data_IF_350374513397
#
_entry.id   IF_350374513397
#
_cell.length_a   1.000
_cell.length_b   1.000
_cell.length_c   1.000
_cell.angle_alpha   90.00
_cell.angle_beta   90.00
_cell.angle_gamma   90.00
#
_symmetry.space_group_name_H-M   'P 1'
#
loop_
_entity.id
_entity.type
_entity.pdbx_description
1 polymer ?
#
# COMPACT_ATOMS: atom_id res chain seq x y z
N UNK A 1 -6.01 13.00 67.19
CA UNK A 1 -7.74 14.26 67.07
C UNK A 1 -6.68 14.94 67.01
N UNK A 2 -6.47 15.73 65.32
CA UNK A 2 -7.73 16.08 64.48
C UNK A 2 -7.40 15.63 63.10
N UNK A 3 -7.04 15.19 62.39
CA UNK A 3 -7.80 15.03 61.00
C UNK A 3 -8.03 16.55 59.95
N UNK A 4 -7.35 16.71 59.25
CA UNK A 4 -8.18 18.14 58.12
C UNK A 4 -7.72 17.37 56.97
N UNK A 5 -9.85 17.41 56.62
CA UNK A 5 -9.64 17.03 55.18
C UNK A 5 -9.63 17.93 54.18
N UNK A 6 -8.64 17.31 52.86
CA UNK A 6 -8.99 17.87 51.78
C UNK A 6 -9.98 17.51 50.81
N UNK A 7 -11.01 18.78 50.68
CA UNK A 7 -11.57 18.41 49.82
C UNK A 7 -11.53 18.30 48.45
N UNK A 8 -12.35 17.02 47.41
CA UNK A 8 -11.34 16.75 46.28
C UNK A 8 -12.70 17.51 45.56
N UNK A 9 -12.84 18.67 44.89
CA UNK A 9 -13.75 18.48 43.51
C UNK A 9 -13.48 18.13 42.62
N UNK A 10 -14.11 17.24 41.74
CA UNK A 10 -14.49 16.45 40.65
C UNK A 10 -15.28 16.95 39.98
N UNK A 11 -14.53 17.75 38.86
CA UNK A 11 -15.52 18.64 37.56
C UNK A 11 -15.42 17.62 36.80
N UNK A 12 -17.10 17.36 36.54
CA UNK A 12 -17.65 16.53 35.47
C UNK A 12 -17.32 17.66 34.37
N UNK A 13 -16.47 17.23 33.45
CA UNK A 13 -16.75 17.73 32.18
C UNK A 13 -17.32 16.98 30.92
N UNK A 14 -18.54 17.16 31.12
CA UNK A 14 -19.06 16.67 29.69
C UNK A 14 -18.44 16.62 28.92
N UNK A 15 -18.30 15.62 27.76
CA UNK A 15 -17.81 15.77 26.26
C UNK A 15 -18.76 15.29 25.17
N UNK A 16 -19.84 15.75 24.73
CA UNK A 16 -20.99 15.93 23.43
C UNK A 16 -19.75 15.40 22.44
N UNK A 17 -19.80 14.41 22.19
CA UNK A 17 -19.28 13.79 20.80
C UNK A 17 -20.02 13.81 19.97
N UNK A 18 -19.94 15.10 18.78
CA UNK A 18 -20.47 14.67 17.73
C UNK A 18 -20.31 13.60 16.69
N UNK A 19 -20.91 12.23 16.73
CA UNK A 19 -20.10 11.74 15.67
C UNK A 19 -21.05 11.81 14.52
N UNK A 20 -19.99 11.92 13.76
CA UNK A 20 -19.97 12.21 12.25
C UNK A 20 -20.31 10.76 11.71
N UNK A 21 -21.63 10.53 11.04
CA UNK A 21 -22.00 9.10 10.53
C UNK A 21 -21.06 9.31 8.93
N UNK A 22 -19.48 9.18 8.78
CA UNK A 22 -19.43 9.23 8.02
C UNK A 22 -19.83 7.98 6.98
N UNK A 23 -20.94 8.78 5.39
CA UNK A 23 -21.49 7.59 4.72
C UNK A 23 -20.65 6.72 4.25
N UNK A 24 -20.61 5.29 4.31
CA UNK A 24 -19.31 4.03 3.49
C UNK A 24 -19.59 4.51 1.96
N UNK A 25 -18.29 4.75 1.71
CA UNK A 25 -17.86 4.90 0.63
C UNK A 25 -17.93 3.77 -0.27
N UNK A 26 -18.80 3.95 -1.27
CA UNK A 26 -19.37 3.36 -2.52
C UNK A 26 -18.23 2.62 -3.18
N UNK A 27 -18.43 1.03 -2.94
CA UNK A 27 -16.78 0.22 -3.29
C UNK A 27 -16.56 0.50 -4.82
N UNK A 28 -15.41 0.96 -5.27
CA UNK A 28 -15.30 1.14 -6.92
C UNK A 28 -16.00 -0.24 -7.40
N UNK A 29 -17.20 -0.12 -8.90
CA UNK A 29 -17.89 -1.10 -9.60
C UNK A 29 -16.30 -1.94 -10.00
N UNK A 30 -15.96 -3.23 -10.14
CA UNK A 30 -14.42 -3.50 -10.78
C UNK A 30 -15.06 -3.59 -12.08
N UNK A 31 -13.97 -3.34 -13.16
CA UNK A 31 -13.71 -3.31 -13.89
C UNK A 31 -13.58 -4.64 -14.46
N UNK A 32 -14.03 -5.79 -15.44
CA UNK A 32 -13.73 -6.76 -16.06
C UNK A 32 -12.26 -6.44 -16.47
N UNK A 33 -11.37 -7.35 -17.00
CA UNK A 33 -10.11 -7.14 -17.57
C UNK A 33 -10.90 -7.35 -18.94
N UNK A 34 -10.26 -6.36 -20.13
CA UNK A 34 -10.53 -6.37 -21.58
C UNK A 34 -10.37 -7.54 -22.14
N UNK A 35 -9.13 -8.99 -21.84
CA UNK A 35 -9.65 -10.33 -22.39
C UNK A 35 -10.74 -10.84 -21.95
N UNK A 36 -11.21 -10.73 -20.81
CA UNK A 36 -12.47 -11.59 -19.92
C UNK A 36 -13.51 -10.40 -20.43
N UNK A 37 -13.81 -9.82 -20.81
CA UNK A 37 -15.12 -9.31 -21.28
C UNK A 37 -15.72 -9.83 -22.22
N UNK A 38 -15.38 -10.61 -23.49
CA UNK A 38 -16.10 -11.62 -23.87
C UNK A 38 -17.03 -12.50 -23.13
N UNK A 39 -16.15 -13.69 -22.32
CA UNK A 39 -16.75 -14.33 -21.52
C UNK A 39 -17.50 -13.79 -20.73
N UNK A 40 -17.17 -12.67 -20.31
CA UNK A 40 -18.44 -12.22 -19.44
C UNK A 40 -19.85 -11.50 -19.51
N UNK A 41 -19.34 -10.77 -20.87
CA UNK A 41 -21.00 -11.21 -21.85
C UNK A 41 -21.80 -11.91 -22.20
N UNK A 42 -20.97 -12.97 -22.44
CA UNK A 42 -21.67 -14.39 -22.52
C UNK A 42 -22.20 -15.11 -21.88
N UNK A 43 -21.43 -15.00 -20.18
CA UNK A 43 -22.19 -15.66 -19.17
C UNK A 43 -23.15 -14.44 -18.62
N UNK A 44 -23.15 -13.45 -18.93
CA UNK A 44 -25.02 -12.11 -18.77
C UNK A 44 -25.55 -12.82 -19.81
N UNK A 45 -25.24 -12.80 -20.97
CA UNK A 45 -26.70 -13.50 -21.72
C UNK A 45 -27.66 -14.81 -21.27
N UNK A 46 -25.77 -15.29 -20.85
CA UNK A 46 -27.04 -16.86 -20.31
C UNK A 46 -27.74 -16.97 -18.90
N UNK A 47 -27.23 -16.26 -18.42
CA UNK A 47 -27.78 -16.07 -17.29
C UNK A 47 -29.09 -15.15 -17.22
N UNK A 48 -29.55 -13.98 -18.88
CA UNK A 48 -30.21 -13.33 -19.01
C UNK A 48 -31.29 -14.39 -19.29
N UNK A 49 -30.84 -15.55 -20.28
CA UNK A 49 -32.18 -16.40 -21.00
C UNK A 49 -32.35 -17.30 -19.68
N UNK A 50 -31.36 -17.99 -19.24
CA UNK A 50 -31.81 -18.95 -18.16
C UNK A 50 -33.07 -18.01 -17.27
N UNK A 51 -32.89 -17.17 -16.80
CA UNK A 51 -33.84 -16.38 -16.30
C UNK A 51 -35.06 -16.44 -16.84
N UNK A 52 -35.12 -15.75 -18.23
CA UNK A 52 -36.88 -15.90 -18.90
C UNK A 52 -37.13 -17.25 -18.86
N UNK A 53 -36.40 -18.41 -19.36
CA UNK A 53 -36.90 -19.80 -19.76
C UNK A 53 -37.57 -20.17 -18.40
N UNK A 54 -36.94 -19.61 -17.18
CA UNK A 54 -37.68 -20.42 -15.96
C UNK A 54 -38.89 -19.24 -15.83
N UNK A 55 -38.77 -18.37 -16.08
CA UNK A 55 -40.47 -17.18 -15.72
C UNK A 55 -41.07 -17.80 -16.98
N UNK A 56 -40.86 -18.19 -18.34
CA UNK A 56 -41.91 -18.98 -18.80
C UNK A 56 -41.92 -20.20 -18.56
N UNK A 57 -41.44 -21.11 -17.87
CA UNK A 57 -42.16 -22.41 -17.48
C UNK A 57 -43.21 -22.15 -16.44
N UNK A 58 -43.27 -21.36 -15.61
CA UNK A 58 -44.05 -21.08 -14.40
C UNK A 58 -45.51 -20.44 -15.35
N UNK A 59 -45.86 -20.36 -16.22
CA UNK A 59 -47.04 -19.48 -17.04
C UNK A 59 -47.08 -21.24 -18.09
N UNK A 60 -46.31 -21.32 -18.75
CA UNK A 60 -46.26 -22.34 -19.84
C UNK A 60 -47.28 -23.71 -19.56
N UNK A 61 -48.13 -24.16 -20.23
CA UNK A 61 -49.06 -25.32 -20.63
C UNK A 61 -47.89 -26.48 -20.10
N UNK A 62 -49.06 -27.73 -19.56
CA UNK A 62 -48.57 -29.18 -19.44
C UNK A 62 -47.74 -29.42 -20.38
N UNK A 63 -48.26 -29.16 -21.73
CA UNK A 63 -47.87 -30.07 -23.21
C UNK A 63 -46.52 -28.94 -23.90
N UNK A 64 -45.67 -27.66 -22.84
CA UNK A 64 -44.80 -27.26 -23.32
C UNK A 64 -43.89 -26.93 -22.46
N UNK A 65 -44.09 -27.35 -21.59
CA UNK A 65 -42.84 -27.47 -20.18
C UNK A 65 -42.26 -28.57 -20.51
N UNK A 66 -42.13 -29.82 -20.85
CA UNK A 66 -41.07 -30.28 -21.59
C UNK A 66 -40.30 -30.02 -22.68
N UNK A 67 -40.36 -29.19 -23.37
CA UNK A 67 -39.46 -28.39 -24.65
C UNK A 67 -38.73 -27.34 -23.47
N UNK A 68 -39.27 -26.51 -22.77
CA UNK A 68 -38.73 -25.46 -22.17
C UNK A 68 -38.03 -26.10 -21.06
N UNK A 69 -38.16 -27.01 -20.42
CA UNK A 69 -37.11 -27.98 -19.31
C UNK A 69 -35.75 -28.43 -20.29
N UNK A 70 -35.68 -29.07 -21.48
CA UNK A 70 -35.05 -29.38 -22.46
C UNK A 70 -34.02 -27.84 -22.59
N UNK A 71 -34.57 -26.84 -23.08
CA UNK A 71 -33.81 -25.30 -23.35
C UNK A 71 -33.04 -25.27 -22.18
N UNK A 72 -33.83 -24.96 -20.99
CA UNK A 72 -33.03 -24.86 -20.04
C UNK A 72 -31.85 -25.61 -19.44
N UNK A 73 -31.91 -27.32 -19.77
CA UNK A 73 -30.98 -28.36 -19.83
C UNK A 73 -29.55 -27.77 -20.80
N UNK A 74 -29.84 -27.23 -21.64
CA UNK A 74 -29.14 -26.86 -22.54
C UNK A 74 -28.49 -25.31 -22.11
N UNK A 75 -28.81 -24.42 -21.91
CA UNK A 75 -28.04 -23.28 -21.36
C UNK A 75 -27.52 -23.52 -20.14
N UNK A 76 -27.95 -24.01 -19.33
CA UNK A 76 -27.31 -24.91 -18.22
C UNK A 76 -25.88 -25.23 -18.41
N UNK A 77 -25.59 -26.08 -19.58
CA UNK A 77 -24.70 -26.80 -19.96
C UNK A 77 -23.87 -25.87 -20.51
N UNK A 78 -24.29 -24.95 -21.21
CA UNK A 78 -23.11 -23.61 -21.76
C UNK A 78 -22.60 -23.14 -20.76
N UNK A 79 -23.39 -22.50 -19.74
CA UNK A 79 -22.93 -21.66 -18.25
C UNK A 79 -21.81 -22.62 -17.77
N UNK A 80 -21.83 -24.00 -17.62
CA UNK A 80 -20.83 -25.14 -16.85
C UNK A 80 -19.76 -24.92 -17.77
N UNK A 81 -19.86 -24.32 -19.48
CA UNK A 81 -18.39 -24.54 -19.87
C UNK A 81 -17.56 -23.05 -19.67
N UNK A 82 -18.84 -21.88 -20.21
CA UNK A 82 -18.49 -20.63 -19.99
C UNK A 82 -17.81 -20.33 -18.44
N UNK A 83 -18.61 -20.46 -17.54
CA UNK A 83 -18.19 -20.23 -16.37
C UNK A 83 -16.35 -19.97 -15.93
N UNK A 84 -15.69 -21.54 -16.42
CA UNK A 84 -14.71 -21.81 -15.66
C UNK A 84 -13.59 -21.19 -16.98
N UNK A 85 -14.06 -21.05 -18.01
CA UNK A 85 -13.06 -20.71 -18.86
C UNK A 85 -13.19 -18.58 -18.08
N UNK A 86 -14.48 -17.81 -17.87
CA UNK A 86 -14.14 -17.00 -17.42
C UNK A 86 -13.50 -17.04 -16.44
N UNK A 87 -13.59 -17.71 -15.27
CA UNK A 87 -13.17 -18.10 -13.97
C UNK A 87 -11.43 -18.08 -14.32
N UNK A 88 -10.91 -19.13 -15.35
CA UNK A 88 -9.38 -18.93 -15.49
C UNK A 88 -9.25 -17.81 -16.29
N UNK A 89 -10.06 -16.97 -17.12
CA UNK A 89 -9.65 -15.61 -17.84
C UNK A 89 -9.02 -14.88 -16.53
N UNK A 90 -10.23 -14.64 -15.21
CA UNK A 90 -9.86 -13.67 -14.50
C UNK A 90 -8.29 -14.15 -13.43
N UNK A 91 -8.31 -15.30 -13.71
CA UNK A 91 -6.93 -15.87 -12.78
C UNK A 91 -5.97 -15.32 -14.05
N UNK A 92 -5.92 -15.83 -15.14
CA UNK A 92 -4.51 -15.67 -15.78
C UNK A 92 -4.41 -14.06 -16.14
N UNK A 93 -5.26 -13.09 -16.04
CA UNK A 93 -5.21 -11.86 -15.75
C UNK A 93 -5.53 -11.23 -15.04
N UNK A 94 -5.21 -12.11 -14.05
CA UNK A 94 -5.58 -11.63 -12.29
C UNK A 94 -6.65 -10.65 -12.08
N UNK A 95 -7.81 -10.77 -12.84
CA UNK A 95 -8.70 -10.30 -12.51
C UNK A 95 -8.71 -9.04 -11.99
N UNK A 96 -7.97 -8.16 -12.85
CA UNK A 96 -7.11 -6.68 -11.90
C UNK A 96 -7.64 -6.50 -10.54
N UNK A 97 -6.70 -6.88 -10.04
CA UNK A 97 -6.91 -6.95 -8.55
C UNK A 97 -6.98 -5.32 -7.99
N UNK A 98 -8.02 -4.98 -7.13
CA UNK A 98 -8.07 -3.50 -6.92
C UNK A 98 -6.86 -2.79 -6.30
N UNK A 99 -6.37 -1.90 -6.67
CA UNK A 99 -5.24 -1.01 -6.09
C UNK A 99 -5.62 -0.90 -4.81
N UNK A 100 -4.33 -1.52 -4.07
CA UNK A 100 -4.41 -1.64 -2.66
C UNK A 100 -3.95 -0.41 -1.99
N UNK A 101 -4.00 0.26 -1.41
CA UNK A 101 -3.63 1.40 -0.33
C UNK A 101 -3.10 0.51 1.23
N UNK A 102 -2.19 0.69 1.44
CA UNK A 102 -1.48 -0.30 2.42
C UNK A 102 -0.77 1.11 3.35
N UNK A 103 -0.34 0.59 4.71
CA UNK A 103 0.02 1.61 5.77
C UNK A 103 1.64 0.65 6.07
N UNK A 104 2.89 1.13 5.51
CA UNK A 104 3.68 0.69 6.10
C UNK A 104 3.50 1.35 7.95
N UNK A 105 4.37 0.72 9.11
CA UNK A 105 4.18 1.14 10.00
C UNK A 105 5.42 0.67 10.42
N UNK A 106 6.90 1.48 11.22
CA UNK A 106 7.83 0.62 11.40
C UNK A 106 9.04 1.60 11.96
N UNK A 107 10.42 0.96 11.42
CA UNK A 107 11.49 2.06 11.92
C UNK A 107 12.43 2.09 11.15
N UNK A 108 12.85 2.94 10.73
CA UNK A 108 13.54 4.13 9.89
C UNK A 108 15.02 3.81 10.58
N UNK A 109 16.55 3.17 9.70
CA UNK A 109 17.65 3.31 10.34
C UNK A 109 18.55 3.98 9.07
N UNK A 110 19.21 5.44 9.31
CA UNK A 110 20.10 5.95 8.35
C UNK A 110 21.00 6.06 9.05
N UNK A 111 22.71 5.42 8.50
CA UNK A 111 24.04 5.34 8.78
C UNK A 111 24.74 6.17 7.80
N UNK A 112 26.04 6.60 8.05
CA UNK A 112 26.48 7.24 6.76
C UNK A 112 28.11 7.20 7.02
N UNK A 113 29.00 7.09 6.17
CA UNK A 113 30.58 7.22 6.48
C UNK A 113 31.17 8.53 6.69
N UNK A 114 29.85 9.49 6.31
CA UNK A 114 30.07 11.05 6.73
C UNK A 114 30.91 11.12 8.53
N UNK A 115 32.08 11.20 9.15
CA UNK A 115 32.53 10.99 10.20
C UNK A 115 31.86 12.48 11.39
N UNK A 116 31.36 13.33 10.55
CA UNK A 116 30.63 14.26 11.40
C UNK A 116 29.58 14.21 12.16
N UNK A 117 28.59 12.39 11.11
CA UNK A 117 27.98 12.55 11.93
C UNK A 117 27.90 10.87 12.86
N UNK A 118 28.20 11.38 14.03
CA UNK A 118 28.49 9.85 14.86
C UNK A 118 27.37 8.95 15.09
N UNK A 119 26.70 9.44 15.37
CA UNK A 119 25.44 8.46 15.36
C UNK A 119 24.07 8.48 14.22
N UNK A 120 23.83 7.17 14.07
CA UNK A 120 22.53 6.62 13.14
C UNK A 120 21.44 7.83 13.79
N UNK A 121 20.48 8.00 12.31
CA UNK A 121 19.79 8.70 12.61
C UNK A 121 18.59 7.48 12.63
N UNK A 122 17.45 7.43 13.79
CA UNK A 122 16.67 6.53 13.88
C UNK A 122 15.49 7.02 13.98
N UNK A 123 14.49 6.94 13.47
CA UNK A 123 12.67 7.30 14.00
C UNK A 123 11.65 5.88 13.01
N UNK A 124 10.81 6.68 14.15
CA UNK A 124 9.78 5.40 13.81
C UNK A 124 8.84 6.26 13.01
N UNK A 125 8.63 5.29 11.82
CA UNK A 125 7.83 6.16 10.70
C UNK A 125 6.04 5.29 10.37
N UNK A 126 5.55 6.32 9.75
CA UNK A 126 4.46 5.30 9.17
C UNK A 126 4.17 6.44 8.04
N UNK A 127 3.42 5.83 6.56
CA UNK A 127 3.61 6.26 5.30
C UNK A 127 2.84 5.14 4.26
N UNK A 128 2.01 5.64 3.79
CA UNK A 128 0.74 4.70 2.26
C UNK A 128 2.17 4.52 1.54
N UNK A 129 1.60 2.97 1.36
CA UNK A 129 2.33 2.16 0.12
C UNK A 129 0.98 2.01 -1.15
N UNK A 130 1.25 2.56 -1.96
CA UNK A 130 -0.14 2.35 -2.52
C UNK A 130 0.35 1.13 -4.17
N UNK A 131 -0.22 0.06 -4.15
CA UNK A 131 -0.07 -1.36 -4.98
C UNK A 131 -0.77 -1.35 -5.78
N UNK A 132 -0.60 -1.09 -7.11
CA UNK A 132 -1.41 -1.15 -8.62
C UNK A 132 -0.33 -2.02 -9.56
N UNK A 133 -1.30 -1.94 -11.12
CA UNK A 133 -0.92 -3.31 -11.84
C UNK A 133 -1.70 -4.40 -11.50
N UNK A 134 -1.90 -5.19 -12.50
CA UNK A 134 -2.65 -6.25 -12.82
C UNK A 134 -2.16 -7.39 -11.67
N UNK A 135 -1.43 -7.44 -10.84
CA UNK A 135 -0.72 -8.15 -10.15
C UNK A 135 -0.81 -7.29 -8.94
N UNK A 136 -0.48 -6.05 -8.82
CA UNK A 136 -0.19 -5.29 -7.35
C UNK A 136 1.54 -5.11 -7.20
N UNK A 137 1.69 -5.07 -8.69
CA UNK A 137 3.22 -5.64 -8.61
C UNK A 137 4.52 -3.76 -9.08
N UNK A 138 3.73 -2.60 -9.02
CA UNK A 138 3.81 -1.63 -8.91
C UNK A 138 3.83 -0.90 -7.88
N UNK A 139 4.57 -0.47 -6.93
CA UNK A 139 4.61 -0.25 -5.51
C UNK A 139 4.80 1.53 -5.62
N UNK A 140 4.10 2.55 -5.12
CA UNK A 140 4.44 4.00 -4.60
C UNK A 140 3.90 4.21 -3.44
N UNK A 141 5.32 5.06 -3.29
CA UNK A 141 5.03 5.78 -1.60
C UNK A 141 3.55 6.90 -1.76
N UNK A 142 2.71 7.20 -1.45
CA UNK A 142 1.58 8.30 -1.65
C UNK A 142 1.27 9.43 -0.32
N UNK A 143 2.37 8.60 0.81
CA UNK A 143 2.49 9.53 1.89
C UNK A 143 3.88 9.63 2.35
N UNK A 144 4.59 10.35 2.56
CA UNK A 144 5.65 10.43 3.36
C UNK A 144 6.07 11.40 4.71
N UNK A 145 6.31 10.37 5.54
CA UNK A 145 6.55 11.59 7.46
C UNK A 145 7.65 12.50 6.62
N UNK A 146 7.41 13.80 7.75
CA UNK A 146 8.45 14.90 7.73
C UNK A 146 9.42 13.83 8.79
N UNK A 147 10.47 13.42 8.08
CA UNK A 147 11.39 13.60 9.59
C UNK A 147 12.74 13.91 9.49
N UNK A 148 12.48 14.80 10.61
CA UNK A 148 13.39 15.62 11.10
C UNK A 148 14.66 15.38 12.14
N UNK A 149 15.75 15.58 11.92
CA UNK A 149 16.97 15.02 12.72
C UNK A 149 16.88 16.05 14.07
N UNK A 150 17.42 15.41 14.81
CA UNK A 150 18.08 16.72 16.19
C UNK A 150 18.69 16.94 15.73
N UNK A 151 19.78 18.22 16.25
CA UNK A 151 20.18 19.24 16.20
C UNK A 151 21.83 18.81 16.63
N UNK A 152 22.06 18.76 14.87
CA UNK A 152 23.75 17.78 14.30
C UNK A 152 24.79 18.65 14.42
N UNK A 153 25.85 18.61 15.23
CA UNK A 153 27.25 19.27 15.22
C UNK A 153 28.00 19.05 14.57
N UNK A 154 28.36 19.31 13.59
CA UNK A 154 29.59 19.75 12.88
C UNK A 154 30.77 20.76 13.08
N UNK A 155 31.49 20.82 14.17
CA UNK A 155 32.46 21.31 14.43
C UNK A 155 31.65 22.72 15.53
N UNK A 156 32.15 23.98 14.51
CA UNK A 156 31.52 24.96 15.51
C UNK A 156 30.20 25.40 14.83
N UNK A 157 29.44 24.56 13.64
CA UNK A 157 28.24 24.69 13.54
C UNK A 157 27.46 23.82 13.75
N UNK A 158 25.95 23.97 13.88
CA UNK A 158 24.92 22.91 14.27
C UNK A 158 23.86 23.44 13.18
N UNK A 159 22.97 22.27 12.85
CA UNK A 159 22.08 22.16 11.68
C UNK A 159 21.25 21.13 12.05
N UNK A 160 19.68 21.20 11.53
CA UNK A 160 18.52 20.44 11.15
C UNK A 160 18.74 19.62 10.08
N UNK A 161 18.51 18.44 9.64
CA UNK A 161 17.90 17.99 8.69
C UNK A 161 16.29 17.48 8.96
N UNK A 162 16.13 18.13 7.55
CA UNK A 162 14.63 17.59 7.14
C UNK A 162 14.54 16.34 6.02
N UNK A 163 14.59 15.44 6.43
CA UNK A 163 14.08 14.37 4.63
C UNK A 163 13.07 14.69 4.34
N UNK A 164 12.67 14.73 3.07
CA UNK A 164 12.07 15.11 1.91
C UNK A 164 11.69 13.65 0.93
N UNK A 165 10.99 12.81 0.67
CA UNK A 165 11.04 12.01 -0.74
C UNK A 165 10.59 13.19 -1.61
N UNK A 166 11.34 13.24 -2.97
CA UNK A 166 11.34 13.62 -3.95
C UNK A 166 11.10 12.84 -5.86
N UNK A 167 11.41 11.86 -5.33
CA UNK A 167 10.61 10.67 -5.90
C UNK A 167 10.60 9.14 -5.49
N UNK A 168 9.77 8.85 -5.58
CA UNK A 168 9.50 7.04 -6.03
C UNK A 168 8.50 6.43 -6.59
N UNK A 169 9.66 5.09 -6.95
CA UNK A 169 8.41 3.73 -7.40
C UNK A 169 9.25 2.79 -7.33
N UNK A 170 8.57 1.92 -7.38
CA UNK A 170 8.94 0.12 -6.84
C UNK A 170 8.26 -0.98 -7.54
N UNK A 171 8.62 -2.43 -6.98
CA UNK A 171 7.98 -3.07 -7.01
C UNK A 171 7.74 -4.50 -6.49
N UNK A 172 6.70 -5.04 -6.12
CA UNK A 172 6.35 -6.08 -5.71
C UNK A 172 6.46 -7.63 -6.05
N UNK A 173 6.68 -8.56 -5.93
CA UNK A 173 6.56 -9.86 -6.51
C UNK A 173 6.13 -10.70 -5.42
N UNK A 174 4.62 -10.67 -5.54
CA UNK A 174 3.61 -11.07 -4.81
C UNK A 174 4.09 -12.69 -3.99
N UNK A 175 4.53 -13.58 -5.13
CA UNK A 175 4.97 -14.91 -5.02
C UNK A 175 6.04 -15.25 -4.04
N UNK A 176 7.11 -14.25 -3.91
CA UNK A 176 8.23 -14.21 -3.40
C UNK A 176 8.38 -13.80 -2.10
N UNK A 177 7.44 -12.79 -2.02
CA UNK A 177 7.36 -11.99 -0.91
C UNK A 177 8.45 -10.32 -1.09
N UNK A 178 9.16 -10.47 -2.31
CA UNK A 178 9.87 -9.68 -2.17
C UNK A 178 9.71 -8.11 -2.94
N UNK A 179 9.89 -7.11 -2.17
CA UNK A 179 9.49 -5.54 -2.54
C UNK A 179 11.41 -4.88 -2.78
N UNK A 180 10.87 -3.82 -3.70
CA UNK A 180 11.74 -2.94 -4.05
C UNK A 180 11.49 -1.40 -3.91
N UNK A 181 11.69 -0.44 -3.66
CA UNK A 181 11.69 1.03 -3.63
C UNK A 181 12.32 1.33 -4.08
N UNK A 182 13.19 2.75 -5.26
CA UNK A 182 13.63 2.92 -5.86
C UNK A 182 13.06 4.78 -5.61
N UNK A 183 14.04 5.14 -4.64
CA UNK A 183 13.62 6.76 -3.73
C UNK A 183 14.66 7.44 -3.80
N UNK A 184 14.03 8.70 -4.28
CA UNK A 184 14.85 10.54 -4.27
C UNK A 184 14.58 10.74 -3.01
N UNK A 185 15.74 11.47 -2.34
CA UNK A 185 15.41 11.57 -0.87
C UNK A 185 16.39 13.11 -0.98
N UNK A 186 15.45 14.00 -0.53
CA UNK A 186 16.16 15.46 -0.40
C UNK A 186 16.52 15.30 1.53
N UNK A 187 17.37 15.67 1.46
CA UNK A 187 17.77 16.26 2.92
C UNK A 187 18.43 18.11 2.77
N UNK A 188 16.87 18.95 3.50
CA UNK A 188 17.20 19.88 3.83
C UNK A 188 18.02 20.23 5.10
N UNK A 189 18.95 20.71 4.62
CA UNK A 189 20.03 21.76 5.88
C UNK A 189 19.33 22.61 6.34
N UNK A 190 19.16 23.02 7.22
CA UNK A 190 18.89 24.53 7.81
C UNK A 190 19.80 25.11 8.46
N UNK A 191 20.99 25.32 7.62
CA UNK A 191 22.40 26.31 7.75
C UNK A 191 22.00 27.48 7.27
N UNK A 192 22.52 28.39 8.46
CA UNK A 192 22.19 29.70 8.52
C UNK A 192 22.90 30.34 7.74
N UNK A 193 23.62 29.97 6.72
CA UNK A 193 24.89 30.15 5.97
C UNK A 193 24.28 30.32 4.24
N UNK A 194 24.68 30.88 3.77
CA UNK A 194 24.11 30.97 2.13
C UNK A 194 24.44 30.15 0.79
N UNK A 195 25.17 29.34 1.19
CA UNK A 195 25.47 28.17 0.35
C UNK A 195 24.34 27.06 0.31
N UNK A 196 24.36 26.14 -1.14
CA UNK A 196 23.41 24.97 -1.53
C UNK A 196 23.87 24.24 -0.61
N UNK A 197 23.04 23.57 0.71
CA UNK A 197 23.71 22.84 1.50
C UNK A 197 22.83 21.50 1.37
N UNK A 198 21.67 21.45 0.64
CA UNK A 198 20.99 20.32 0.33
C UNK A 198 21.53 19.33 -0.07
N UNK A 199 21.82 17.97 0.60
CA UNK A 199 21.95 16.83 0.35
C UNK A 199 21.01 15.74 -0.42
N UNK A 200 21.37 15.36 -1.75
CA UNK A 200 20.38 14.26 -2.21
C UNK A 200 20.86 13.02 -1.84
N UNK A 201 19.76 11.89 -2.19
CA UNK A 201 20.09 10.31 -1.86
C UNK A 201 19.05 9.81 -2.56
N UNK A 202 19.62 9.46 -4.33
CA UNK A 202 19.32 8.63 -4.69
C UNK A 202 19.17 6.72 -4.26
N UNK A 203 18.28 5.94 -3.66
CA UNK A 203 18.73 4.81 -3.03
C UNK A 203 17.60 3.72 -3.51
N UNK A 204 17.73 2.99 -4.00
CA UNK A 204 17.31 1.84 -4.03
C UNK A 204 17.03 1.04 -2.52
N UNK A 205 15.61 0.56 -1.73
CA UNK A 205 15.63 -0.05 -0.85
C UNK A 205 15.00 -1.19 -1.40
N UNK A 206 15.52 -3.18 -1.18
CA UNK A 206 14.77 -3.83 -1.50
C UNK A 206 15.01 -4.92 -0.06
N UNK A 207 14.13 -5.92 -0.52
CA UNK A 207 14.34 -7.07 0.44
C UNK A 207 15.49 -8.05 0.27
N UNK A 208 15.90 -8.10 -1.23
CA UNK A 208 17.00 -8.63 -2.01
C UNK A 208 18.43 -8.00 -1.88
N UNK A 209 18.66 -6.84 -0.97
CA UNK A 209 19.76 -6.16 -0.41
C UNK A 209 20.16 -6.87 0.39
N UNK A 210 21.42 -6.60 1.01
CA UNK A 210 22.25 -6.85 2.12
C UNK A 210 21.65 -6.39 3.22
N UNK A 211 21.06 -7.09 4.51
CA UNK A 211 20.33 -7.17 5.48
C UNK A 211 18.76 -6.51 5.12
N UNK A 212 18.19 -7.41 3.93
CA UNK A 212 17.15 -7.21 3.47
C UNK A 212 16.11 -8.32 3.78
N UNK A 213 15.03 -8.54 3.92
CA UNK A 213 14.11 -9.62 4.23
C UNK A 213 12.55 -9.50 4.05
N UNK A 214 12.14 -10.92 3.03
CA UNK A 214 11.17 -10.52 2.20
C UNK A 214 9.87 -10.50 2.81
N UNK A 215 9.04 -9.86 2.55
CA UNK A 215 7.31 -9.67 3.44
C UNK A 215 6.74 -11.03 3.64
N UNK A 216 6.79 -11.35 4.85
CA UNK A 216 6.12 -12.58 5.33
C UNK A 216 4.45 -12.31 5.00
N UNK A 217 3.88 -13.85 5.94
CA UNK A 217 2.47 -14.14 5.42
C UNK A 217 1.54 -12.89 6.03
N UNK A 218 2.46 -11.97 7.60
CA UNK A 218 1.34 -11.34 8.56
C UNK A 218 1.95 -9.39 7.85
N UNK A 219 2.44 -9.53 6.72
CA UNK A 219 3.29 -8.21 6.18
C UNK A 219 3.95 -7.72 6.39
N UNK A 220 5.19 -8.36 7.56
CA UNK A 220 6.61 -8.09 8.02
C UNK A 220 7.54 -7.91 7.03
N UNK A 221 8.34 -6.77 7.22
CA UNK A 221 9.29 -6.93 6.16
C UNK A 221 10.55 -6.32 6.40
N UNK A 222 12.00 -5.79 6.12
CA UNK A 222 12.62 -5.17 6.04
C UNK A 222 13.22 -5.11 4.61
N UNK A 223 13.72 -3.68 4.64
CA UNK A 223 14.19 -2.84 3.15
C UNK A 223 14.97 -2.59 3.67
N UNK A 224 16.60 -3.10 2.99
CA UNK A 224 17.85 -2.14 2.94
C UNK A 224 18.27 -1.85 1.83
N UNK A 225 19.14 -0.70 1.96
CA UNK A 225 19.83 -0.52 0.87
C UNK A 225 21.12 0.15 1.22
N UNK A 226 21.88 0.55 0.10
CA UNK A 226 22.82 1.85 0.34
C UNK A 226 23.61 2.53 -0.74
N UNK A 227 23.69 3.72 -0.62
CA UNK A 227 24.09 4.49 -1.75
C UNK A 227 24.84 5.66 -1.53
N UNK A 228 25.27 6.67 -2.18
CA UNK A 228 26.27 7.77 -1.97
C UNK A 228 25.00 9.07 -2.31
N UNK A 229 25.45 9.86 -1.31
CA UNK A 229 24.80 11.52 -1.16
C UNK A 229 25.49 12.32 -2.74
N UNK A 230 24.98 13.31 -3.18
CA UNK A 230 25.28 13.75 -4.02
C UNK A 230 24.73 15.88 -3.60
N UNK A 231 26.06 16.44 -3.47
CA UNK A 231 25.56 17.74 -3.61
C UNK A 231 25.43 18.15 -2.10
N UNK A 232 25.51 19.12 -1.39
CA UNK A 232 25.63 19.66 0.21
C UNK A 232 26.11 19.41 0.69
N UNK A 233 25.81 19.67 1.94
CA UNK A 233 27.70 18.89 2.83
C UNK A 233 27.75 17.47 3.12
N UNK A 234 26.84 16.41 2.76
CA UNK A 234 27.38 15.03 2.69
C UNK A 234 27.66 14.71 1.97
N UNK A 235 28.27 15.21 0.57
CA UNK A 235 28.02 15.32 -0.62
C UNK A 235 29.65 14.07 -0.63
N UNK A 236 29.41 12.77 -1.54
CA UNK A 236 30.29 11.64 -1.44
C UNK A 236 30.23 10.69 -0.41
N UNK A 237 29.69 10.93 0.81
CA UNK A 237 29.62 9.98 1.86
C UNK A 237 28.53 8.98 1.29
N UNK A 238 28.99 7.97 1.57
CA UNK A 238 27.96 6.62 1.61
C UNK A 238 26.88 6.48 2.16
N UNK A 239 25.72 6.20 2.46
CA UNK A 239 24.65 6.45 3.30
C UNK A 239 24.33 4.85 3.08
N UNK A 240 23.55 4.07 4.04
CA UNK A 240 22.98 3.10 4.26
C UNK A 240 21.39 2.86 4.98
N UNK A 241 20.49 2.70 4.56
CA UNK A 241 19.27 2.99 5.02
C UNK A 241 18.34 1.74 5.18
N UNK A 242 17.92 1.39 6.47
CA UNK A 242 17.22 0.56 6.79
C UNK A 242 15.88 0.65 6.95
N UNK A 243 14.89 -0.33 6.24
CA UNK A 243 13.48 -0.12 6.93
C UNK A 243 12.88 -0.97 7.79
N UNK A 244 12.33 -1.20 8.86
CA UNK A 244 11.55 -2.13 9.40
C UNK A 244 10.49 -2.19 9.64
N UNK A 245 9.68 -3.22 9.68
CA UNK A 245 8.36 -2.41 9.78
C UNK A 245 7.36 -3.70 8.97
N UNK A 246 6.24 -3.46 9.19
CA UNK A 246 4.70 -4.09 9.04
C UNK A 246 4.40 -3.11 7.67
N UNK A 247 3.44 -4.13 6.93
CA UNK A 247 2.79 -3.36 5.59
C UNK A 247 0.87 -4.03 5.88
N UNK A 248 0.22 -3.38 6.37
CA UNK A 248 -1.28 -3.60 6.37
C UNK A 248 -1.92 -2.42 5.33
N UNK A 249 -3.27 -3.22 4.91
CA UNK A 249 -3.26 -5.05 4.22
C UNK A 249 -1.89 -5.56 3.72
N UNK A 250 -1.59 -6.34 3.94
CA UNK A 250 -0.88 -7.31 3.65
C UNK A 250 -1.30 -6.84 1.19
N UNK A 251 -0.32 -6.54 0.31
CA UNK A 251 -0.88 -6.82 -0.91
C UNK A 251 -1.46 -8.10 -1.24
#
# INVERSE_FOLDING_TARGET
>A
MTSSRRIATALLGAVLSTGALLAPAASPAYAVPAPCQADFAQLKGLNSELASLQDELKSASPSQKPAIVEQIREVKAEIAVVKPRYEKCLRDNDGSKPALLATFTGRVTLTTTDSRVTEPLVRDVSFNLYFDGVNRENVSVRSWPTITSDLIQAGPVSFRVTVRLESNAGQFNRSSGRLSLNLGLLFDEDLAWPLDSDSRLPITLGTDQPGGIAMDAAGNVTLAGTSTFNGGHLNGARATLTVTGNVTPRP
#
